data_IF_252858643847
#
_entry.id   IF_252858643847
#
_cell.length_a   1.000
_cell.length_b   1.000
_cell.length_c   1.000
_cell.angle_alpha   90.00
_cell.angle_beta   90.00
_cell.angle_gamma   90.00
#
_symmetry.space_group_name_H-M   'P 1'
#
loop_
_entity.id
_entity.type
_entity.pdbx_description
1 polymer ?
#
# COMPACT_ATOMS: atom_id res chain seq x y z
N UNK A 1 -25.26 51.14 -17.12
CA UNK A 1 -24.20 51.16 -17.75
C UNK A 1 -22.61 50.81 -16.78
N UNK A 2 -22.10 50.51 -16.51
CA UNK A 2 -21.66 49.24 -17.28
C UNK A 2 -21.79 47.61 -16.50
N UNK A 3 -22.12 46.57 -16.83
CA UNK A 3 -21.83 45.60 -15.99
C UNK A 3 -20.28 44.86 -15.97
N UNK A 4 -19.46 44.80 -14.65
CA UNK A 4 -17.93 44.15 -14.86
C UNK A 4 -18.26 42.80 -15.83
N UNK A 5 -18.37 42.60 -16.86
CA UNK A 5 -18.11 41.08 -17.21
C UNK A 5 -16.74 40.52 -16.27
N UNK A 6 -16.67 40.23 -15.41
CA UNK A 6 -16.18 39.16 -14.80
C UNK A 6 -15.58 38.07 -15.67
N UNK A 7 -14.07 37.90 -16.56
CA UNK A 7 -13.93 36.95 -17.26
C UNK A 7 -14.05 35.79 -16.31
N UNK A 8 -14.62 34.82 -15.75
CA UNK A 8 -14.46 33.94 -15.46
C UNK A 8 -14.11 32.70 -16.06
N UNK A 9 -12.91 32.47 -15.79
CA UNK A 9 -12.15 31.71 -16.09
C UNK A 9 -13.36 30.01 -16.01
N UNK A 10 -13.94 29.19 -17.14
CA UNK A 10 -14.54 28.63 -16.65
C UNK A 10 -14.40 27.43 -15.84
N UNK A 11 -14.79 26.76 -15.38
CA UNK A 11 -14.83 25.90 -14.27
C UNK A 11 -14.03 24.88 -14.25
N UNK A 12 -14.51 24.03 -16.00
CA UNK A 12 -13.79 23.01 -16.47
C UNK A 12 -11.72 23.19 -17.06
N UNK A 13 -11.86 24.68 -17.44
CA UNK A 13 -10.92 25.05 -17.65
C UNK A 13 -9.71 24.76 -16.39
N UNK A 14 -10.11 25.46 -15.32
CA UNK A 14 -9.46 25.69 -13.85
C UNK A 14 -9.58 23.91 -13.22
N UNK A 15 -10.23 23.05 -13.26
CA UNK A 15 -10.68 21.49 -13.37
C UNK A 15 -9.11 21.14 -14.06
N UNK A 16 -8.90 21.40 -15.26
CA UNK A 16 -7.72 20.82 -16.49
C UNK A 16 -6.69 21.22 -15.98
N UNK A 17 -6.61 22.43 -15.87
CA UNK A 17 -5.65 22.62 -14.87
C UNK A 17 -5.25 22.40 -13.52
N UNK A 18 -6.05 22.79 -12.38
CA UNK A 18 -5.41 21.90 -11.41
C UNK A 18 -5.21 20.52 -11.42
N UNK A 19 -5.60 19.66 -12.08
CA UNK A 19 -5.38 18.37 -12.67
C UNK A 19 -3.88 18.31 -12.86
N UNK A 20 -3.01 19.09 -13.42
CA UNK A 20 -1.85 19.41 -13.65
C UNK A 20 -1.09 19.46 -12.91
N UNK A 21 -1.69 20.10 -11.83
CA UNK A 21 -0.74 20.94 -10.38
C UNK A 21 -0.37 19.48 -9.31
N UNK A 22 0.84 19.70 -9.00
CA UNK A 22 1.32 18.54 -8.22
C UNK A 22 0.61 19.46 -6.62
N UNK A 23 0.40 18.28 -5.95
CA UNK A 23 -0.78 18.54 -4.77
C UNK A 23 -0.35 19.24 -3.95
N UNK A 24 0.82 19.41 -3.57
CA UNK A 24 1.57 20.41 -2.49
C UNK A 24 0.94 21.84 -3.02
N UNK A 25 1.29 21.96 -4.17
CA UNK A 25 0.41 23.49 -4.67
C UNK A 25 -1.13 23.80 -4.29
N UNK A 26 -1.59 22.38 -4.88
CA UNK A 26 -2.97 23.09 -4.62
C UNK A 26 -4.06 23.21 -3.46
N UNK A 27 -3.24 22.88 -2.58
CA UNK A 27 -3.55 23.72 -0.75
C UNK A 27 -3.67 24.73 -0.92
N UNK A 28 -2.55 25.52 -1.13
CA UNK A 28 -2.16 26.76 -1.36
C UNK A 28 -3.64 27.82 -2.04
N UNK A 29 -4.14 27.03 -3.00
CA UNK A 29 -5.22 27.27 -3.94
C UNK A 29 -6.70 27.58 -2.98
N UNK A 30 -6.68 26.75 -1.93
CA UNK A 30 -7.73 26.67 -1.05
C UNK A 30 -8.28 28.05 -0.53
N UNK A 31 -7.09 28.75 0.00
CA UNK A 31 -7.22 30.29 0.30
C UNK A 31 -7.25 31.66 -0.54
N UNK A 32 -7.04 31.42 -1.97
CA UNK A 32 -7.73 32.01 -3.18
C UNK A 32 -8.85 32.50 -2.94
N UNK A 33 -10.07 31.92 -3.69
CA UNK A 33 -11.34 32.40 -3.35
C UNK A 33 -12.26 31.13 -3.17
N UNK A 34 -13.62 31.10 -3.10
CA UNK A 34 -14.55 29.97 -2.49
C UNK A 34 -14.96 28.85 -3.80
N UNK A 35 -14.52 29.68 -4.82
CA UNK A 35 -14.93 28.68 -6.27
C UNK A 35 -13.95 27.95 -6.05
N UNK A 36 -12.45 27.51 -5.96
CA UNK A 36 -10.94 27.10 -5.85
C UNK A 36 -11.69 26.00 -4.30
N UNK A 37 -11.62 26.75 -3.65
CA UNK A 37 -12.22 25.80 -2.64
C UNK A 37 -13.36 24.48 -2.36
N UNK A 38 -14.34 25.01 -3.13
CA UNK A 38 -15.59 24.81 -3.33
C UNK A 38 -14.93 23.15 -4.33
N UNK A 39 -14.35 23.47 -5.56
CA UNK A 39 -13.85 22.57 -6.26
C UNK A 39 -12.59 21.34 -5.44
N UNK A 40 -11.70 22.08 -4.73
CA UNK A 40 -10.94 20.93 -4.42
C UNK A 40 -11.38 20.36 -3.49
N UNK A 41 -12.89 20.56 -2.66
CA UNK A 41 -13.49 19.73 -1.86
C UNK A 41 -14.60 18.78 -2.31
N UNK A 42 -14.51 18.77 -3.83
CA UNK A 42 -15.38 18.35 -4.88
C UNK A 42 -15.22 16.35 -4.84
N UNK A 43 -15.80 15.52 -4.68
CA UNK A 43 -15.58 14.19 -5.28
C UNK A 43 -15.16 14.04 -6.09
N UNK A 44 -15.91 14.42 -7.20
CA UNK A 44 -15.38 14.20 -8.96
C UNK A 44 -14.12 14.78 -8.97
N UNK A 45 -14.28 15.77 -8.15
CA UNK A 45 -12.69 16.83 -8.67
C UNK A 45 -11.62 15.34 -8.02
N UNK A 46 -11.51 15.15 -6.48
CA UNK A 46 -10.76 14.44 -5.81
C UNK A 46 -10.40 13.19 -6.54
N UNK A 47 -11.39 12.68 -6.72
CA UNK A 47 -11.20 11.09 -7.99
C UNK A 47 -10.75 11.30 -8.78
N UNK A 48 -11.23 12.22 -9.67
CA UNK A 48 -10.55 12.41 -11.22
C UNK A 48 -8.70 13.12 -10.99
N UNK A 49 -8.93 13.61 -9.71
CA UNK A 49 -7.32 14.34 -9.48
C UNK A 49 -6.41 13.01 -9.06
N UNK A 50 -6.94 12.17 -8.74
CA UNK A 50 -6.53 11.00 -7.87
C UNK A 50 -5.79 9.69 -9.09
N UNK A 51 -7.02 9.50 -10.05
CA UNK A 51 -6.80 8.71 -10.80
C UNK A 51 -5.61 9.18 -12.13
N UNK A 52 -4.82 10.33 -11.72
CA UNK A 52 -3.81 11.49 -12.57
C UNK A 52 -2.59 10.99 -11.43
N UNK A 53 -2.51 11.09 -10.45
CA UNK A 53 -1.25 11.07 -9.43
C UNK A 53 -0.84 9.77 -9.91
N UNK A 54 0.82 9.81 -9.41
CA UNK A 54 1.79 9.13 -9.62
C UNK A 54 1.91 8.55 -8.19
N UNK A 55 2.18 7.27 -7.87
CA UNK A 55 2.52 6.92 -6.70
C UNK A 55 3.71 7.10 -6.83
N UNK A 56 4.38 6.95 -4.96
CA UNK A 56 5.75 7.48 -4.69
C UNK A 56 5.43 6.70 -3.33
N UNK A 57 7.18 6.36 -2.94
CA UNK A 57 7.50 5.56 -1.82
C UNK A 57 7.13 6.57 -0.62
N UNK A 58 6.58 5.77 0.61
CA UNK A 58 6.74 6.45 2.33
C UNK A 58 6.97 5.35 2.94
N UNK A 59 7.92 5.92 3.72
CA UNK A 59 8.83 5.32 4.83
C UNK A 59 8.28 6.14 6.20
N UNK A 60 8.44 5.79 7.41
CA UNK A 60 8.19 6.03 8.61
C UNK A 60 9.81 5.45 9.12
N UNK A 61 10.30 6.45 9.65
CA UNK A 61 11.72 5.76 9.82
C UNK A 61 12.40 6.93 11.82
N UNK A 62 12.47 6.78 12.74
CA UNK A 62 12.59 7.62 14.44
C UNK A 62 12.14 8.71 14.56
N UNK A 63 10.22 8.26 14.14
CA UNK A 63 9.61 9.18 14.24
C UNK A 63 9.18 10.31 13.04
N UNK A 64 9.91 10.11 11.66
CA UNK A 64 9.87 11.19 10.39
C UNK A 64 9.51 10.01 9.68
N UNK A 65 8.39 10.86 9.06
CA UNK A 65 7.62 10.50 7.48
C UNK A 65 8.34 11.02 6.59
N UNK A 66 8.97 10.04 5.67
CA UNK A 66 9.58 10.47 4.28
C UNK A 66 8.60 10.03 3.21
N UNK A 67 7.99 10.78 2.18
CA UNK A 67 8.03 10.76 0.97
C UNK A 67 8.89 10.95 -0.37
N UNK A 68 8.63 10.02 -0.73
CA UNK A 68 9.85 10.34 -2.11
C UNK A 68 9.44 9.95 -2.91
N UNK A 69 9.88 10.65 -4.32
CA UNK A 69 9.32 11.24 -5.46
C UNK A 69 10.36 10.00 -6.42
N UNK A 70 10.01 8.81 -7.10
CA UNK A 70 11.19 7.76 -7.85
C UNK A 70 11.11 8.83 -9.16
N UNK A 71 10.40 9.76 -9.22
CA UNK A 71 10.92 10.16 -11.28
C UNK A 71 11.57 11.02 -11.03
N UNK A 72 11.95 11.78 -9.93
CA UNK A 72 13.02 13.10 -9.94
C UNK A 72 13.74 12.95 -8.48
N UNK A 73 13.79 12.04 -7.94
CA UNK A 73 14.56 11.56 -6.00
C UNK A 73 13.73 13.08 -5.85
N UNK A 74 12.78 13.70 -5.70
CA UNK A 74 12.57 14.72 -4.78
C UNK A 74 12.07 14.12 -3.24
N UNK A 75 12.30 14.37 -1.95
CA UNK A 75 11.76 13.44 -0.77
C UNK A 75 11.33 14.90 0.13
N UNK A 76 10.32 14.44 0.81
CA UNK A 76 10.04 15.54 2.03
C UNK A 76 10.22 15.11 3.11
N UNK A 77 10.49 15.34 4.38
CA UNK A 77 10.64 15.00 5.67
C UNK A 77 9.79 15.50 6.38
N UNK A 78 8.61 15.39 7.30
CA UNK A 78 8.20 15.58 7.73
C UNK A 78 7.72 14.97 9.65
N UNK A 79 7.72 14.84 10.57
CA UNK A 79 7.36 15.10 11.42
C UNK A 79 6.41 13.97 11.99
N UNK A 80 6.53 12.66 12.37
CA UNK A 80 5.30 11.60 12.32
C UNK A 80 4.04 12.34 13.38
N UNK A 81 2.77 12.61 12.90
CA UNK A 81 1.53 13.61 13.31
C UNK A 81 1.73 13.07 14.93
N UNK A 82 1.44 13.98 15.94
CA UNK A 82 1.31 13.96 17.52
C UNK A 82 0.47 12.81 17.82
N UNK A 83 -0.66 12.74 17.04
CA UNK A 83 -1.31 11.22 17.71
C UNK A 83 -0.74 10.25 17.58
N UNK A 84 0.23 9.81 17.08
CA UNK A 84 0.55 8.88 17.03
C UNK A 84 2.37 8.44 18.47
N UNK A 85 2.28 9.55 18.78
CA UNK A 85 3.53 9.79 20.20
C UNK A 85 3.29 8.43 20.93
N UNK A 86 2.13 7.77 21.33
CA UNK A 86 1.84 6.73 21.84
C UNK A 86 2.06 5.00 21.17
N UNK A 87 2.36 5.36 19.95
CA UNK A 87 2.65 4.01 18.77
C UNK A 87 4.00 3.99 18.95
N UNK A 88 5.22 3.11 19.31
CA UNK A 88 5.90 2.53 19.11
C UNK A 88 6.55 2.26 18.28
N UNK A 89 5.91 1.93 17.42
CA UNK A 89 5.69 1.44 15.78
C UNK A 89 5.00 1.44 15.07
N UNK A 90 4.95 1.64 13.57
CA UNK A 90 4.14 1.21 12.72
C UNK A 90 4.63 -0.22 12.23
N UNK A 91 4.14 -1.14 12.14
CA UNK A 91 4.34 -2.71 11.94
C UNK A 91 3.57 -2.57 10.41
N UNK A 92 2.85 -2.35 9.89
CA UNK A 92 2.10 -2.49 8.15
C UNK A 92 1.42 -1.62 8.29
N UNK A 93 1.52 -0.99 6.62
CA UNK A 93 0.81 -0.32 5.95
C UNK A 93 0.25 -0.70 4.92
N UNK A 94 -1.14 -0.33 4.04
CA UNK A 94 -1.70 -0.91 3.08
C UNK A 94 -2.43 0.75 2.54
N UNK A 95 -2.31 1.26 1.42
CA UNK A 95 -3.01 2.37 0.76
C UNK A 95 -4.35 1.70 -0.26
N UNK A 96 -5.46 2.36 -0.04
CA UNK A 96 -6.36 3.16 -1.01
C UNK A 96 -6.71 4.00 -0.96
N UNK A 97 -6.69 4.82 -2.31
CA UNK A 97 -6.94 5.61 -2.89
C UNK A 97 -6.05 7.15 -2.02
N UNK A 98 -4.69 6.65 -1.64
CA UNK A 98 -3.84 7.15 -0.62
C UNK A 98 -4.73 7.51 0.76
N UNK A 99 -5.63 6.96 1.24
CA UNK A 99 -5.80 6.61 2.75
C UNK A 99 -4.79 5.26 2.97
N UNK A 100 -4.10 5.48 4.25
CA UNK A 100 -3.23 4.57 4.58
C UNK A 100 -4.15 4.13 6.17
N UNK A 101 -4.02 2.36 5.48
CA UNK A 101 -4.90 1.78 7.07
C UNK A 101 -3.12 1.22 7.74
N UNK A 102 -3.22 1.88 8.89
CA UNK A 102 -1.68 1.34 9.68
C UNK A 102 -2.37 0.65 10.59
N UNK A 103 -1.33 -0.65 10.90
CA UNK A 103 -1.03 -1.25 12.06
C UNK A 103 -0.06 -1.08 13.16
N UNK A 104 -0.03 -0.43 14.39
CA UNK A 104 0.49 0.25 15.07
C UNK A 104 0.78 -0.42 16.47
N UNK A 105 1.49 -0.53 16.83
CA UNK A 105 2.18 -1.16 18.49
C UNK A 105 2.34 -0.33 19.32
N UNK A 106 1.28 -0.72 20.39
CA UNK A 106 1.36 0.75 21.43
C UNK A 106 2.75 0.27 22.56
N UNK A 107 3.01 1.39 23.04
CA UNK A 107 4.33 1.80 23.60
C UNK A 107 3.93 1.15 24.83
N UNK A 108 3.02 0.94 25.77
CA UNK A 108 2.61 1.07 27.19
C UNK A 108 2.05 -0.58 27.35
N UNK A 109 1.24 -0.79 26.42
CA UNK A 109 0.09 -2.30 26.72
C UNK A 109 0.74 -3.05 25.95
N UNK A 110 1.88 -3.08 25.30
CA UNK A 110 2.11 -4.16 23.78
C UNK A 110 1.01 -5.04 23.24
N UNK A 111 -0.02 -4.06 23.44
CA UNK A 111 -0.85 -4.61 22.15
C UNK A 111 -0.77 -3.68 20.81
N UNK A 112 -1.69 -3.82 20.11
CA UNK A 112 -2.19 -3.67 18.63
C UNK A 112 -3.26 -2.08 18.83
N UNK A 113 -2.37 -1.48 17.38
CA UNK A 113 -4.01 -0.46 17.47
C UNK A 113 -4.07 -0.32 15.82
N UNK A 114 -4.82 0.20 15.36
CA UNK A 114 -5.61 0.27 14.41
C UNK A 114 -5.78 1.46 14.01
N UNK A 115 -5.61 2.27 12.47
CA UNK A 115 -5.41 3.40 12.01
C UNK A 115 -6.04 3.96 10.66
N UNK A 116 -6.86 4.94 10.08
CA UNK A 116 -6.86 4.97 8.87
C UNK A 116 -5.72 6.34 8.73
N UNK A 117 -5.15 6.78 8.19
CA UNK A 117 -4.35 7.93 7.78
C UNK A 117 -4.58 8.65 6.24
N UNK A 118 -4.38 9.92 6.55
CA UNK A 118 -4.07 10.81 5.35
C UNK A 118 -2.70 11.37 5.54
N UNK A 119 -1.46 10.73 5.03
CA UNK A 119 -0.26 11.60 5.35
C UNK A 119 -0.60 13.01 4.97
N UNK A 120 -1.19 13.34 3.61
CA UNK A 120 -1.10 14.89 3.06
C UNK A 120 -2.21 15.79 3.75
N UNK A 121 -3.31 15.01 4.00
CA UNK A 121 -4.04 16.38 4.13
C UNK A 121 -3.49 16.03 6.54
N UNK A 122 -2.84 15.20 6.42
CA UNK A 122 -2.56 15.05 8.31
C UNK A 122 -3.68 14.48 9.02
N UNK A 123 -4.53 13.72 8.81
CA UNK A 123 -5.80 13.72 9.04
C UNK A 123 -5.90 12.26 9.28
N UNK A 124 -6.05 11.52 10.46
CA UNK A 124 -6.04 10.15 11.29
C UNK A 124 -7.63 9.84 11.72
N UNK A 125 -8.02 8.71 11.58
CA UNK A 125 -8.80 8.07 12.69
C UNK A 125 -8.49 6.54 13.10
N UNK A 126 -8.33 6.86 14.56
CA UNK A 126 -8.81 5.29 15.02
C UNK A 126 -9.77 4.40 15.13
N UNK A 127 -9.39 3.71 14.75
CA UNK A 127 -10.83 2.21 14.83
C UNK A 127 -10.47 1.46 16.08
N UNK A 128 -11.67 1.31 17.04
CA UNK A 128 -11.54 0.29 18.14
C UNK A 128 -12.10 -1.27 17.45
N UNK A 129 -11.14 -1.95 18.17
CA UNK A 129 -11.66 -2.95 17.75
C UNK A 129 -12.79 -3.73 18.61
N UNK A 130 -13.49 -4.87 18.07
CA UNK A 130 -14.47 -5.37 18.33
C UNK A 130 -14.55 -6.09 19.67
N UNK A 131 -13.01 -6.77 19.45
CA UNK A 131 -12.51 -7.54 20.99
C UNK A 131 -11.38 -7.11 21.18
N UNK A 132 -9.88 -7.46 20.48
CA UNK A 132 -8.49 -6.60 20.46
C UNK A 132 -7.96 -7.07 19.60
N UNK A 133 -7.05 -6.18 18.82
CA UNK A 133 -6.49 -6.15 17.62
C UNK A 133 -5.02 -7.39 18.27
N UNK A 134 -4.21 -8.33 17.00
CA UNK A 134 -3.27 -9.30 17.36
C UNK A 134 -2.11 -8.99 16.28
N UNK A 135 -1.13 -9.17 16.50
CA UNK A 135 -0.03 -9.44 15.66
C UNK A 135 -0.17 -10.30 13.96
N UNK A 136 -0.86 -11.51 14.32
CA UNK A 136 -1.27 -12.46 13.59
C UNK A 136 -2.38 -11.90 12.61
N UNK A 137 -3.42 -10.15 13.06
CA UNK A 137 -4.07 -9.71 11.98
C UNK A 137 -4.15 -9.87 10.78
N UNK A 138 -4.63 -10.00 9.81
CA UNK A 138 -4.82 -9.72 8.67
C UNK A 138 -5.70 -8.39 8.49
N UNK A 139 -5.13 -7.75 7.47
CA UNK A 139 -6.04 -5.85 6.97
C UNK A 139 -6.56 -6.18 5.63
N UNK A 140 -7.11 -4.86 5.51
CA UNK A 140 -7.54 -4.94 3.53
C UNK A 140 -8.16 -3.83 3.99
N UNK A 141 -7.89 -2.35 3.24
CA UNK A 141 -8.99 -1.56 2.87
C UNK A 141 -9.43 -1.06 1.61
N UNK A 142 -10.51 -0.81 1.13
CA UNK A 142 -11.29 -0.60 -0.17
C UNK A 142 -12.86 -0.43 0.43
N UNK A 143 -13.66 -0.17 -1.05
CA UNK A 143 -14.83 0.84 -0.56
C UNK A 143 -15.84 -0.74 -1.60
N UNK A 144 -16.97 -0.04 -1.76
CA UNK A 144 -17.83 -0.69 -2.71
C UNK A 144 -18.04 0.35 -3.96
N UNK A 145 -17.47 -0.59 -5.01
CA UNK A 145 -17.30 0.31 -6.12
C UNK A 145 -18.32 0.33 -6.87
N UNK A 146 -19.72 -0.15 -6.76
CA UNK A 146 -20.88 -0.52 -7.22
C UNK A 146 -21.62 0.97 -6.51
N UNK A 147 -21.70 1.34 -5.19
CA UNK A 147 -22.87 2.01 -5.00
C UNK A 147 -22.01 3.33 -4.75
N UNK A 148 -20.77 4.29 -4.38
CA UNK A 148 -19.73 4.58 -4.06
C UNK A 148 -18.46 4.77 -3.83
N UNK A 149 -17.73 5.38 -4.61
CA UNK A 149 -16.22 5.20 -4.36
C UNK A 149 -15.77 5.66 -2.65
N UNK A 150 -16.57 6.69 -1.96
CA UNK A 150 -16.61 7.16 -0.65
C UNK A 150 -16.75 6.23 0.26
N UNK A 151 -17.86 5.27 0.19
CA UNK A 151 -18.23 4.24 1.23
C UNK A 151 -17.02 2.90 1.38
N UNK A 152 -16.44 3.46 2.13
CA UNK A 152 -14.92 2.65 2.40
C UNK A 152 -15.51 1.64 3.45
N UNK A 153 -14.88 0.59 3.49
CA UNK A 153 -14.59 -0.67 4.81
C UNK A 153 -13.00 -1.12 4.62
N UNK A 154 -13.16 -1.59 6.21
CA UNK A 154 -11.59 -2.36 6.94
C UNK A 154 -12.02 -3.49 6.73
N UNK A 155 -11.63 -4.19 5.86
CA UNK A 155 -11.00 -6.01 6.64
C UNK A 155 -10.13 -6.57 7.09
N UNK A 156 -10.60 -7.31 8.18
CA UNK A 156 -10.07 -8.17 9.11
C UNK A 156 -10.30 -9.43 9.16
N UNK A 157 -9.02 -10.25 9.04
CA UNK A 157 -9.20 -11.54 9.15
C UNK A 157 -8.63 -11.82 10.59
N UNK A 158 -9.03 -12.22 11.73
CA UNK A 158 -8.67 -12.24 13.30
C UNK A 158 -8.13 -14.03 13.25
N UNK A 159 -7.14 -13.71 13.88
CA UNK A 159 -6.63 -15.51 14.03
C UNK A 159 -6.99 -15.91 15.38
N UNK A 160 -7.61 -15.03 16.36
CA UNK A 160 -8.14 -15.19 17.61
C UNK A 160 -7.26 -15.66 18.62
N UNK A 161 -6.16 -15.72 18.45
CA UNK A 161 -5.07 -15.80 19.54
C UNK A 161 -4.24 -14.32 19.80
N UNK A 162 -4.86 -14.44 21.43
CA UNK A 162 -4.13 -13.07 22.55
C UNK A 162 -2.62 -13.44 22.46
N UNK A 163 -1.94 -13.11 22.45
CA UNK A 163 -0.48 -12.71 22.69
C UNK A 163 0.15 -13.26 23.96
N UNK A 164 -0.54 -13.84 24.74
CA UNK A 164 -0.41 -13.80 26.73
C UNK A 164 -0.08 -15.59 26.45
N UNK A 165 0.30 -16.52 25.30
CA UNK A 165 0.78 -17.99 25.25
C UNK A 165 -0.03 -18.61 26.06
N UNK A 166 -1.37 -18.78 26.40
CA UNK A 166 -2.43 -19.38 26.61
C UNK A 166 -2.48 -20.52 25.77
N UNK A 167 -1.80 -21.59 25.86
CA UNK A 167 -1.97 -22.54 24.95
C UNK A 167 -3.51 -23.42 25.55
N UNK A 168 -4.36 -22.99 24.58
CA UNK A 168 -5.14 -23.57 24.28
C UNK A 168 -5.61 -24.03 22.75
N UNK A 169 -5.01 -25.26 22.08
CA UNK A 169 -4.89 -25.74 21.28
C UNK A 169 -6.16 -26.03 20.53
N UNK A 170 -7.33 -25.35 20.43
CA UNK A 170 -8.68 -25.09 19.66
C UNK A 170 -8.17 -24.83 17.98
N UNK A 171 -8.27 -25.67 17.03
CA UNK A 171 -8.49 -25.24 16.03
C UNK A 171 -9.37 -23.88 15.96
N UNK A 172 -9.02 -22.81 15.95
CA UNK A 172 -9.36 -21.32 15.85
C UNK A 172 -9.56 -20.86 14.61
N UNK A 173 -11.27 -20.88 13.81
CA UNK A 173 -10.78 -20.63 12.37
C UNK A 173 -11.27 -19.21 12.88
N UNK A 174 -10.18 -18.93 11.49
CA UNK A 174 -9.95 -17.33 11.62
C UNK A 174 -11.56 -16.83 11.31
N UNK A 175 -11.91 -15.57 11.89
CA UNK A 175 -13.38 -14.79 11.90
C UNK A 175 -13.04 -13.08 10.88
N UNK A 176 -13.56 -13.39 10.07
CA UNK A 176 -14.15 -12.71 8.89
C UNK A 176 -14.53 -11.41 9.47
N UNK A 177 -13.58 -9.90 9.62
CA UNK A 177 -14.47 -8.61 10.20
C UNK A 177 -14.81 -7.33 9.36
N UNK A 178 -15.83 -6.48 8.95
CA UNK A 178 -16.35 -5.47 8.47
C UNK A 178 -16.23 -4.39 9.24
N UNK A 179 -15.69 -3.72 9.09
CA UNK A 179 -15.70 -2.30 9.93
C UNK A 179 -16.38 -1.27 8.48
N UNK A 180 -17.15 -0.71 9.05
CA UNK A 180 -18.15 0.01 7.98
C UNK A 180 -18.18 1.76 8.81
N UNK A 181 -17.41 2.50 7.97
CA UNK A 181 -17.13 3.65 8.32
C UNK A 181 -18.36 4.69 8.42
N UNK A 182 -19.28 4.09 7.43
CA UNK A 182 -20.61 4.69 7.53
C UNK A 182 -21.32 4.49 8.81
N UNK A 183 -21.49 3.00 9.26
CA UNK A 183 -21.90 2.80 10.47
C UNK A 183 -21.22 2.94 11.49
N UNK A 184 -19.71 3.07 11.55
CA UNK A 184 -18.78 3.24 12.94
C UNK A 184 -18.97 2.33 13.28
N UNK A 185 -18.86 0.96 12.86
CA UNK A 185 -19.07 -0.20 13.79
C UNK A 185 -18.49 -1.38 12.76
N UNK A 186 -18.03 -2.55 13.65
CA UNK A 186 -17.63 -3.66 13.36
C UNK A 186 -19.14 -4.82 12.95
N UNK A 187 -18.83 -5.93 11.78
CA UNK A 187 -19.47 -6.60 11.99
C UNK A 187 -18.81 -8.12 11.40
N UNK A 188 -19.59 -9.05 11.45
CA UNK A 188 -19.00 -10.84 10.92
C UNK A 188 -19.46 -10.59 9.85
N UNK A 189 -18.74 -10.95 8.97
CA UNK A 189 -18.16 -11.17 7.55
C UNK A 189 -19.38 -13.09 7.24
N UNK A 190 -20.43 -13.56 6.81
CA UNK A 190 -20.73 -14.73 7.17
C UNK A 190 -19.40 -16.15 7.41
N UNK A 191 -19.56 -17.11 7.99
CA UNK A 191 -18.47 -18.12 8.34
C UNK A 191 -18.03 -18.55 7.31
N UNK A 192 -16.75 -18.21 6.52
CA UNK A 192 -15.88 -19.25 5.40
C UNK A 192 -14.45 -19.38 6.49
N UNK A 193 -14.33 -21.01 5.87
CA UNK A 193 -13.67 -21.69 6.05
C UNK A 193 -12.62 -21.21 5.65
N UNK A 194 -11.34 -20.97 5.76
CA UNK A 194 -10.55 -20.14 4.73
C UNK A 194 -9.53 -21.16 4.95
N UNK A 195 -9.12 -21.90 3.89
CA UNK A 195 -7.73 -23.13 3.37
C UNK A 195 -6.96 -22.70 3.10
N UNK A 196 -6.89 -21.05 2.80
CA UNK A 196 -5.34 -20.54 2.55
C UNK A 196 -5.11 -19.18 3.32
N UNK A 197 -3.91 -18.89 3.67
CA UNK A 197 -3.14 -18.39 4.55
C UNK A 197 -2.80 -17.13 3.27
N UNK A 198 -2.10 -15.79 4.04
CA UNK A 198 -1.16 -14.95 3.28
C UNK A 198 -0.08 -14.81 3.72
N UNK A 199 1.07 -14.27 3.39
CA UNK A 199 2.01 -14.31 3.89
C UNK A 199 3.26 -13.52 2.97
N UNK A 200 3.75 -12.84 3.37
CA UNK A 200 3.60 -11.95 5.14
C UNK A 200 2.20 -11.62 5.67
N UNK A 201 2.00 -11.06 6.49
CA UNK A 201 0.79 -10.34 6.99
C UNK A 201 0.98 -8.86 6.47
N UNK A 202 -0.42 -8.13 5.96
CA UNK A 202 -0.34 -7.28 5.15
C UNK A 202 0.43 -6.18 3.44
N UNK A 203 0.68 -7.36 2.97
CA UNK A 203 1.45 -6.83 1.73
C UNK A 203 0.42 -7.47 0.52
N UNK A 204 -1.23 -6.05 0.63
CA UNK A 204 -2.10 -6.53 -0.13
C UNK A 204 -1.88 -5.20 -1.35
N UNK A 205 -2.48 -5.28 -2.61
CA UNK A 205 -3.12 -4.32 -3.44
C UNK A 205 -4.26 -4.05 -3.80
N UNK A 206 -4.68 -2.82 -3.22
CA UNK A 206 -5.96 -1.75 -3.51
C UNK A 206 -6.36 -1.82 -5.00
N UNK A 207 -6.79 -2.34 -5.60
CA UNK A 207 -7.05 -2.02 -7.36
C UNK A 207 -8.78 -1.32 -7.39
N UNK A 208 -9.07 -0.37 -7.92
CA UNK A 208 -10.95 -0.02 -7.62
C UNK A 208 -11.66 -0.53 -6.66
N UNK A 209 -10.87 -0.52 -5.54
CA UNK A 209 -11.51 -0.33 -4.16
C UNK A 209 -11.77 -1.98 -3.70
N UNK A 210 -11.15 -3.10 -4.68
CA UNK A 210 -11.06 -4.12 -4.09
C UNK A 210 -9.25 -4.34 -3.90
N UNK A 211 -9.48 -5.43 -2.83
CA UNK A 211 -7.98 -5.39 -2.11
C UNK A 211 -7.45 -7.54 -2.70
N UNK A 212 -6.09 -6.89 -2.96
CA UNK A 212 -5.92 -8.56 -3.55
C UNK A 212 -4.28 -8.54 -3.32
N UNK A 213 -4.26 -10.05 -3.13
CA UNK A 213 -2.81 -10.34 -1.84
C UNK A 213 -2.53 -11.82 -3.19
N UNK A 214 -1.01 -11.84 -3.19
CA UNK A 214 -0.34 -13.74 -2.79
C UNK A 214 -0.67 -13.84 -1.99
N UNK A 215 -1.74 -15.43 -2.53
CA UNK A 215 -1.89 -16.42 -1.38
C UNK A 215 -1.22 -17.84 -1.36
N UNK A 216 -1.13 -18.20 -0.20
CA UNK A 216 -1.13 -19.79 -0.52
C UNK A 216 -2.21 -20.99 -0.16
N UNK A 217 -2.34 -21.91 -0.77
CA UNK A 217 -3.28 -23.23 0.07
C UNK A 217 -2.66 -23.82 1.23
N UNK A 218 -3.25 -24.12 2.15
CA UNK A 218 -2.60 -24.45 3.82
C UNK A 218 -2.28 -26.03 2.88
N UNK A 219 -3.29 -26.63 1.93
CA UNK A 219 -2.68 -28.14 1.88
C UNK A 219 -2.44 -28.56 0.45
N UNK A 220 -2.08 -27.42 -0.32
CA UNK A 220 -1.44 -27.76 -1.49
C UNK A 220 -0.31 -26.08 -2.04
N UNK A 221 0.80 -26.71 -2.47
CA UNK A 221 1.62 -26.18 -2.96
C UNK A 221 1.94 -24.80 -4.11
N UNK A 222 0.50 -24.62 -4.76
CA UNK A 222 0.44 -23.63 -5.34
C UNK A 222 -0.26 -22.37 -4.74
N UNK A 223 0.32 -21.53 -5.68
CA UNK A 223 0.52 -19.90 -4.99
C UNK A 223 -0.87 -19.29 -5.91
N UNK A 224 -1.46 -18.37 -5.42
CA UNK A 224 -2.29 -17.62 -6.35
C UNK A 224 -2.66 -16.53 -5.84
N UNK A 225 -3.67 -15.63 -6.73
CA UNK A 225 -3.84 -14.35 -6.40
C UNK A 225 -5.29 -14.66 -5.49
N UNK A 226 -5.41 -14.11 -4.09
CA UNK A 226 -6.73 -13.91 -3.50
C UNK A 226 -7.30 -12.65 -3.54
N UNK A 227 -8.63 -12.40 -3.68
CA UNK A 227 -8.86 -11.03 -3.92
C UNK A 227 -10.28 -11.09 -2.55
N UNK A 228 -10.15 -9.73 -2.35
CA UNK A 228 -11.86 -9.50 -1.18
C UNK A 228 -12.12 -8.30 -2.48
N UNK A 229 -13.92 -8.88 -2.51
CA UNK A 229 -14.48 -7.45 -3.08
C UNK A 229 -15.58 -6.78 -2.07
N UNK A 230 -15.41 -5.63 -2.02
CA UNK A 230 -15.96 -4.78 -0.89
C UNK A 230 -17.30 -4.22 -1.39
N UNK A 231 -17.63 -4.80 -2.67
CA UNK A 231 -19.08 -4.36 -2.82
C UNK A 231 -19.87 -5.73 -2.75
N UNK A 232 -19.49 -6.89 -2.81
CA UNK A 232 -20.23 -8.18 -2.91
C UNK A 232 -19.72 -8.89 -1.50
N UNK A 233 -18.43 -8.12 -1.18
CA UNK A 233 -18.49 -8.81 0.41
C UNK A 233 -17.89 -10.55 0.28
N UNK A 234 -17.17 -10.60 -0.69
CA UNK A 234 -16.77 -12.25 -1.12
C UNK A 234 -15.53 -11.93 -1.25
N UNK A 235 -14.77 -12.99 -1.17
CA UNK A 235 -13.39 -13.71 -1.17
C UNK A 235 -13.44 -14.22 -2.89
N UNK A 236 -12.73 -14.38 -3.61
CA UNK A 236 -12.52 -14.78 -5.03
C UNK A 236 -11.21 -14.98 -5.38
N UNK A 237 -11.25 -16.06 -6.17
CA UNK A 237 -9.64 -16.69 -6.87
C UNK A 237 -9.55 -16.11 -8.15
N UNK A 238 -8.67 -15.15 -8.21
CA UNK A 238 -8.58 -14.59 -8.99
C UNK A 238 -7.40 -14.97 -10.79
N UNK A 239 -6.55 -15.91 -10.37
CA UNK A 239 -5.75 -16.33 -10.88
C UNK A 239 -4.69 -17.33 -10.01
N UNK A 240 -4.06 -18.18 -10.76
CA UNK A 240 -2.67 -19.03 -9.97
C UNK A 240 -1.57 -18.36 -10.77
N UNK A 241 -0.30 -18.26 -10.09
CA UNK A 241 0.78 -16.97 -10.21
C UNK A 241 1.16 -17.99 -11.97
N UNK A 242 2.03 -16.65 -13.11
CA UNK A 242 2.40 -17.42 -14.18
C UNK A 242 3.74 -18.10 -13.98
N UNK A 243 4.23 -18.50 -12.96
CA UNK A 243 5.77 -19.08 -12.63
C UNK A 243 5.46 -19.85 -11.09
N UNK A 244 6.49 -20.89 -11.05
CA UNK A 244 6.68 -21.98 -9.74
C UNK A 244 7.51 -20.63 -9.10
N UNK A 245 6.83 -20.62 -7.88
CA UNK A 245 7.90 -19.21 -6.62
C UNK A 245 8.35 -20.13 -5.94
N UNK A 246 9.95 -20.33 -5.52
CA UNK A 246 10.64 -20.77 -4.75
C UNK A 246 10.37 -19.79 -3.09
N UNK A 247 10.67 -20.66 -2.26
CA UNK A 247 10.93 -20.10 -0.95
C UNK A 247 12.06 -18.89 -0.78
N UNK A 248 12.74 -18.48 -1.61
CA UNK A 248 13.81 -17.97 -1.49
C UNK A 248 13.80 -17.04 -2.91
N UNK A 249 12.68 -16.97 -3.73
CA UNK A 249 11.67 -16.01 -4.78
C UNK A 249 11.44 -14.80 -4.30
N UNK A 250 11.81 -14.06 -4.95
CA UNK A 250 11.37 -12.53 -4.37
C UNK A 250 9.75 -12.20 -5.65
N UNK A 251 8.82 -12.26 -4.69
CA UNK A 251 7.54 -11.85 -5.69
C UNK A 251 6.88 -10.56 -4.82
N UNK A 252 6.64 -9.28 -5.91
CA UNK A 252 5.67 -8.37 -5.60
C UNK A 252 4.54 -8.14 -6.25
N UNK A 253 3.44 -7.86 -5.50
CA UNK A 253 2.07 -7.50 -6.18
C UNK A 253 2.23 -6.26 -6.09
N UNK A 254 1.68 -5.22 -7.23
CA UNK A 254 1.19 -4.11 -7.57
C UNK A 254 0.18 -3.82 -8.23
N UNK A 255 -0.73 -2.81 -8.91
CA UNK A 255 -1.48 -1.89 -9.42
C UNK A 255 -0.38 -1.79 -10.53
N UNK A 256 -1.13 -2.29 -11.53
CA UNK A 256 -1.06 -1.63 -13.09
C UNK A 256 -1.75 -0.99 -13.57
N UNK A 257 -1.63 0.55 -13.77
CA UNK A 257 -2.81 1.58 -15.06
C UNK A 257 -4.03 1.42 -14.47
N UNK A 258 -4.48 0.85 -12.94
CA UNK A 258 -5.45 1.42 -12.29
C UNK A 258 -6.93 -0.06 -12.93
N UNK A 259 -5.77 -0.73 -13.17
CA UNK A 259 -7.22 -1.62 -13.82
C UNK A 259 -6.69 -3.09 -13.84
N UNK A 260 -5.38 -3.78 -13.49
CA UNK A 260 -5.07 -4.34 -14.03
C UNK A 260 -3.90 -4.98 -12.70
N UNK A 261 -3.13 -5.93 -12.09
CA UNK A 261 -2.01 -5.86 -11.48
C UNK A 261 -1.06 -6.20 -12.34
N UNK A 262 0.17 -6.42 -11.74
CA UNK A 262 1.30 -6.15 -11.98
C UNK A 262 2.06 -7.00 -10.86
N UNK A 263 3.26 -7.74 -11.19
CA UNK A 263 3.65 -8.95 -10.54
C UNK A 263 5.09 -8.86 -11.00
N UNK A 264 6.27 -8.75 -9.75
CA UNK A 264 7.37 -8.75 -9.91
C UNK A 264 7.77 -9.82 -9.48
N UNK A 265 8.94 -10.35 -10.48
CA UNK A 265 9.55 -12.07 -9.89
C UNK A 265 10.95 -11.59 -9.70
N UNK A 266 11.98 -11.91 -8.56
CA UNK A 266 13.47 -12.37 -9.38
C UNK A 266 13.92 -13.75 -8.51
N UNK A 267 14.51 -14.37 -9.37
CA UNK A 267 14.71 -15.86 -8.76
C UNK A 267 16.17 -15.21 -8.11
N UNK A 268 16.49 -16.11 -7.01
CA UNK A 268 17.43 -15.84 -5.59
C UNK A 268 18.57 -15.80 -6.61
N UNK A 269 19.24 -16.78 -7.41
CA UNK A 269 20.55 -17.35 -8.30
C UNK A 269 20.29 -16.17 -9.64
N UNK A 270 19.11 -15.31 -9.68
CA UNK A 270 19.36 -15.18 -11.27
C UNK A 270 19.13 -13.25 -10.97
N UNK A 271 20.37 -12.64 -12.21
CA UNK A 271 20.58 -11.21 -12.27
C UNK A 271 19.37 -10.65 -13.33
N UNK A 272 18.43 -10.79 -13.15
CA UNK A 272 17.06 -10.98 -13.69
C UNK A 272 15.54 -10.78 -13.07
N UNK A 273 14.94 -9.30 -12.95
CA UNK A 273 13.86 -9.37 -13.27
C UNK A 273 12.67 -9.42 -14.00
N UNK A 274 11.59 -10.32 -13.64
CA UNK A 274 10.66 -10.30 -14.81
C UNK A 274 9.35 -9.38 -13.96
N UNK A 275 8.61 -8.73 -15.56
CA UNK A 275 7.19 -8.11 -14.57
C UNK A 275 6.30 -8.95 -15.51
N UNK A 276 5.44 -9.15 -14.56
CA UNK A 276 4.14 -9.86 -15.11
C UNK A 276 2.85 -8.99 -15.18
N UNK A 277 1.74 -8.91 -16.22
CA UNK A 277 0.78 -8.28 -15.90
C UNK A 277 -0.31 -8.74 -16.21
N UNK A 278 -1.53 -8.34 -15.47
CA UNK A 278 -3.18 -9.45 -15.94
C UNK A 278 -3.44 -8.27 -16.97
N UNK A 279 -4.51 -9.35 -17.88
CA UNK A 279 -5.36 -8.71 -18.40
C UNK A 279 -6.29 -7.94 -17.54
N UNK A 280 -7.44 -7.06 -18.10
CA UNK A 280 -7.95 -5.98 -16.88
C UNK A 280 -8.71 -7.42 -15.65
N UNK A 281 -9.07 -7.04 -14.76
CA UNK A 281 -9.74 -7.58 -13.31
C UNK A 281 -11.23 -7.70 -13.71
N UNK A 282 -11.60 -6.92 -14.39
CA UNK A 282 -13.50 -6.98 -14.98
C UNK A 282 -13.52 -7.86 -16.05
N UNK A 283 -12.48 -8.69 -16.48
CA UNK A 283 -12.73 -10.07 -17.61
C UNK A 283 -12.78 -10.60 -16.86
N UNK A 284 -13.97 -11.93 -17.41
CA UNK A 284 -14.34 -13.05 -16.97
C UNK A 284 -13.10 -14.22 -16.15
N UNK A 285 -12.06 -14.33 -17.48
CA UNK A 285 -11.22 -14.71 -16.44
C UNK A 285 -9.99 -13.71 -16.73
N UNK A 286 -8.94 -13.76 -15.26
CA UNK A 286 -7.80 -13.18 -15.33
C UNK A 286 -6.56 -13.88 -15.66
N UNK A 287 -5.75 -13.57 -16.72
CA UNK A 287 -4.71 -14.65 -17.31
C UNK A 287 -3.28 -13.69 -17.30
N UNK A 288 -2.15 -13.85 -16.91
CA UNK A 288 -0.74 -13.24 -17.12
C UNK A 288 -0.31 -13.25 -18.17
N UNK A 289 0.21 -12.00 -18.88
CA UNK A 289 1.57 -11.94 -19.89
C UNK A 289 2.94 -11.44 -19.33
N UNK A 290 4.12 -11.89 -19.48
CA UNK A 290 5.14 -11.25 -19.46
C UNK A 290 5.39 -9.85 -20.53
N UNK A 291 5.62 -8.66 -19.17
CA UNK A 291 5.41 -6.91 -19.85
C UNK A 291 7.25 -6.84 -19.87
N UNK A 292 7.72 -6.92 -18.94
CA UNK A 292 9.05 -6.72 -18.79
C UNK A 292 9.70 -7.83 -18.64
N UNK A 293 11.31 -8.05 -18.87
CA UNK A 293 12.10 -8.87 -18.63
C UNK A 293 13.49 -8.15 -18.98
N UNK A 294 13.94 -7.97 -17.43
CA UNK A 294 15.27 -6.98 -17.39
C UNK A 294 16.41 -8.00 -17.03
N UNK A 295 17.77 -7.67 -17.54
CA UNK A 295 19.05 -9.11 -17.29
C UNK A 295 19.86 -7.60 -17.22
N UNK A 296 20.71 -7.03 -16.06
CA UNK A 296 21.58 -6.51 -15.87
C UNK A 296 22.10 -6.57 -14.30
N UNK A 297 24.05 -6.86 -14.66
CA UNK A 297 24.89 -7.03 -13.54
C UNK A 297 24.47 -5.94 -12.29
N UNK A 298 23.96 -4.60 -12.50
CA UNK A 298 23.65 -3.77 -11.54
C UNK A 298 22.41 -3.66 -11.05
N UNK A 299 21.50 -4.85 -11.36
CA UNK A 299 20.45 -5.33 -10.44
C UNK A 299 20.49 -5.19 -8.93
N UNK A 300 19.70 -4.54 -8.23
CA UNK A 300 19.90 -5.17 -7.01
C UNK A 300 19.11 -6.12 -6.63
N UNK A 301 20.34 -6.80 -6.29
CA UNK A 301 19.23 -7.96 -5.11
C UNK A 301 18.29 -7.83 -4.63
N UNK A 302 17.14 -8.21 -4.69
CA UNK A 302 15.76 -8.08 -3.89
C UNK A 302 15.42 -9.36 -2.87
N UNK A 303 16.29 -9.37 -1.37
CA UNK A 303 15.85 -10.43 -0.64
C UNK A 303 14.87 -10.49 -0.15
N UNK A 304 14.32 -11.37 0.47
CA UNK A 304 12.91 -11.79 0.86
C UNK A 304 13.74 -13.01 2.29
N UNK A 305 14.54 -12.27 3.17
CA UNK A 305 14.59 -13.06 4.54
C UNK A 305 13.62 -12.77 5.77
N UNK A 306 13.70 -13.38 6.29
CA UNK A 306 12.72 -12.86 7.64
C UNK A 306 12.71 -11.74 8.43
N UNK A 307 14.86 -11.04 8.16
CA UNK A 307 14.81 -10.17 8.65
C UNK A 307 14.79 -9.00 8.09
N UNK A 308 14.89 -8.79 6.52
CA UNK A 308 14.62 -7.97 5.82
C UNK A 308 13.42 -7.14 5.74
N UNK A 309 13.14 -6.04 5.09
CA UNK A 309 12.10 -5.65 4.64
C UNK A 309 12.01 -5.71 3.50
N UNK A 310 10.67 -6.53 2.91
CA UNK A 310 10.19 -7.27 1.72
C UNK A 310 10.38 -5.83 0.81
N UNK A 311 10.47 -5.67 -0.76
CA UNK A 311 10.77 -5.02 -1.62
C UNK A 311 9.60 -4.19 -1.81
N UNK A 312 9.15 -2.97 -2.06
CA UNK A 312 8.44 -2.86 -2.67
C UNK A 312 8.62 -1.74 -3.85
N UNK A 313 7.27 -1.88 -5.11
CA UNK A 313 7.06 -1.37 -6.34
C UNK A 313 6.62 -1.11 -6.97
N UNK A 314 6.43 -0.22 -8.36
CA UNK A 314 5.85 -0.05 -8.99
C UNK A 314 6.26 0.30 -10.42
N UNK A 315 5.08 0.42 -11.61
CA UNK A 315 5.44 0.57 -12.96
C UNK A 315 5.15 2.20 -13.07
N UNK A 316 6.56 2.75 -13.24
CA UNK A 316 6.04 4.91 -14.04
C UNK A 316 5.65 4.77 -15.36
N UNK A 317 5.07 6.04 -15.17
CA UNK A 317 4.61 6.49 -16.37
C UNK A 317 5.41 6.04 -17.52
N UNK A 318 6.66 6.07 -17.14
CA UNK A 318 7.76 5.82 -19.01
C UNK A 318 7.74 3.92 -18.76
N UNK A 319 7.25 3.14 -18.23
CA UNK A 319 7.64 2.08 -18.23
C UNK A 319 8.48 1.34 -17.50
N UNK A 320 9.22 2.11 -16.91
CA UNK A 320 10.52 2.02 -15.69
C UNK A 320 10.05 1.81 -14.65
N UNK A 321 10.96 0.38 -14.03
CA UNK A 321 11.01 -0.36 -13.14
C UNK A 321 10.71 0.67 -11.66
N UNK A 322 10.11 1.22 -10.93
CA UNK A 322 10.74 2.07 -9.43
C UNK A 322 10.59 0.97 -8.51
N UNK A 323 11.43 0.55 -7.69
CA UNK A 323 11.58 -0.40 -6.61
C UNK A 323 12.50 0.49 -5.79
N UNK A 324 11.88 0.14 -4.34
CA UNK A 324 12.65 0.25 -2.78
C UNK A 324 12.89 -0.88 -2.43
N UNK A 325 14.01 -1.37 -1.95
CA UNK A 325 14.23 -2.28 -1.46
C UNK A 325 15.41 -2.15 0.10
N UNK A 326 15.89 -3.07 0.97
CA UNK A 326 17.28 -3.00 1.91
C UNK A 326 18.07 -3.75 1.35
N UNK A 327 19.19 -3.21 1.47
CA UNK A 327 20.41 -3.74 1.10
C UNK A 327 21.78 -3.40 2.36
N UNK A 328 22.12 -5.15 2.11
CA UNK A 328 23.43 -5.46 3.26
C UNK A 328 24.10 -4.56 2.86
N UNK A 329 24.85 -4.25 3.97
CA UNK A 329 26.28 -3.33 3.63
C UNK A 329 27.28 -4.48 4.29
N UNK A 330 28.06 -5.17 3.23
CA UNK A 330 29.55 -6.13 3.66
C UNK A 330 30.40 -5.06 4.64
N UNK A 331 30.20 -4.93 5.56
CA UNK A 331 31.41 -4.51 6.98
C UNK A 331 30.96 -5.59 7.62
N UNK A 332 32.44 -6.25 8.10
CA UNK A 332 32.91 -7.44 9.25
C UNK A 332 32.46 -7.01 10.49
N UNK A 333 32.07 -6.20 10.66
CA UNK A 333 31.88 -5.53 12.50
C UNK A 333 30.12 -4.97 12.84
N UNK A 334 29.48 -4.54 11.80
CA UNK A 334 28.24 -4.27 11.84
C UNK A 334 27.17 -4.62 10.92
N UNK A 335 26.19 -5.42 11.66
CA UNK A 335 25.02 -5.31 11.07
C UNK A 335 23.82 -4.36 10.29
N UNK A 336 24.33 -3.77 9.50
CA UNK A 336 23.42 -2.49 8.74
C UNK A 336 23.29 -2.30 7.60
N UNK A 337 22.08 -2.20 7.40
CA UNK A 337 21.58 -2.15 6.04
C UNK A 337 20.99 -0.79 5.64
N UNK A 338 21.21 -0.72 4.33
CA UNK A 338 20.94 0.34 3.64
C UNK A 338 19.48 0.49 3.30
N UNK A 339 18.97 1.48 2.84
CA UNK A 339 17.88 1.74 2.37
C UNK A 339 17.45 1.97 1.02
N UNK A 340 16.91 1.53 -0.79
CA UNK A 340 17.34 2.35 -1.59
C UNK A 340 16.23 2.36 -2.68
N UNK A 341 16.07 3.64 -3.24
CA UNK A 341 15.25 3.47 -4.16
C UNK A 341 16.13 3.39 -5.96
N UNK A 342 15.52 2.26 -6.72
CA UNK A 342 15.86 1.99 -7.89
C UNK A 342 14.70 2.45 -8.72
N UNK A 343 15.63 3.01 -10.19
CA UNK A 343 15.16 3.43 -11.50
C UNK A 343 15.62 2.42 -12.54
N UNK A 344 14.87 1.52 -12.58
CA UNK A 344 15.52 0.50 -13.62
C UNK A 344 14.74 0.91 -15.08
N UNK A 345 15.15 0.63 -16.25
CA UNK A 345 14.30 1.00 -17.49
C UNK A 345 14.46 -0.50 -18.42
N UNK A 346 13.37 -0.35 -19.26
CA UNK A 346 13.11 -1.85 -19.96
C UNK A 346 14.75 -2.26 -20.54
N UNK A 347 15.90 -1.24 -20.53
CA UNK A 347 16.69 -1.54 -21.52
C UNK A 347 18.06 -2.06 -20.30
N UNK A 348 17.46 -2.49 -19.30
CA UNK A 348 18.23 -2.89 -18.16
C UNK A 348 19.10 -1.58 -17.79
N UNK A 349 19.24 -0.35 -17.89
CA UNK A 349 19.84 0.47 -17.47
C UNK A 349 19.43 0.77 -15.70
N UNK A 350 19.78 0.31 -14.99
CA UNK A 350 19.69 0.38 -13.43
C UNK A 350 20.14 1.69 -12.97
N UNK A 351 19.21 3.31 -12.10
CA UNK A 351 19.70 4.05 -11.70
C UNK A 351 19.30 3.89 -10.34
N UNK A 352 20.43 4.10 -9.09
CA UNK A 352 20.02 4.41 -7.59
C UNK A 352 19.63 5.85 -7.60
N UNK A 353 18.40 5.79 -7.85
CA UNK A 353 17.98 7.39 -6.94
C UNK A 353 18.40 7.78 -5.73
N UNK A 354 18.19 7.19 -4.49
CA UNK A 354 17.76 7.57 -3.31
C UNK A 354 18.68 6.49 -2.80
N UNK A 355 19.58 6.94 -1.51
CA UNK A 355 19.98 6.23 -0.67
C UNK A 355 19.29 6.89 0.55
N UNK A 356 18.42 6.20 1.44
CA UNK A 356 17.93 6.14 2.48
C UNK A 356 18.25 5.39 3.63
N UNK A 357 19.76 6.51 4.31
CA UNK A 357 20.09 6.07 5.91
C UNK A 357 20.39 4.81 6.30
N UNK A 358 21.07 4.59 7.40
CA UNK A 358 21.31 3.11 7.90
C UNK A 358 20.32 2.58 8.90
N UNK A 359 20.03 1.28 8.83
CA UNK A 359 19.10 0.70 10.30
C UNK A 359 20.09 -0.52 10.59
N UNK A 360 20.37 -0.77 12.07
CA UNK A 360 20.78 -1.81 12.67
C UNK A 360 19.86 -2.57 12.70
N UNK A 361 20.32 -4.13 11.92
CA UNK A 361 19.88 -5.59 11.65
C UNK A 361 19.36 -5.89 13.34
N UNK A 362 20.09 -5.68 14.68
CA UNK A 362 20.52 -6.42 15.44
C UNK A 362 19.18 -5.70 16.75
N UNK A 363 18.52 -4.84 16.64
CA UNK A 363 17.54 -4.40 17.11
C UNK A 363 16.03 -5.14 17.40
N UNK A 364 16.00 -6.21 18.32
CA UNK A 364 14.90 -6.87 19.11
C UNK A 364 13.42 -6.54 18.51
N UNK A 365 13.46 -5.35 17.65
CA UNK A 365 11.82 -4.60 17.52
C UNK A 365 11.89 -3.80 16.35
N UNK A 366 12.58 -4.40 15.20
CA UNK A 366 12.69 -3.53 13.53
C UNK A 366 11.13 -3.32 13.83
N UNK A 367 11.19 -2.33 13.82
CA UNK A 367 10.11 -1.73 13.13
C UNK A 367 9.91 -1.85 11.62
N UNK A 368 9.05 -2.78 10.76
CA UNK A 368 8.89 -3.17 9.48
C UNK A 368 9.86 -1.65 8.69
N UNK A 369 10.66 -1.78 8.25
CA UNK A 369 10.80 -0.62 7.76
C UNK A 369 11.07 -0.98 6.03
N UNK A 370 9.75 -1.54 5.79
CA UNK A 370 9.09 -1.43 4.31
C UNK A 370 8.92 -0.24 4.17
N UNK A 371 9.73 0.38 3.54
CA UNK A 371 8.95 1.19 2.01
C UNK A 371 7.65 0.97 1.39
N UNK A 372 6.88 1.93 1.69
CA UNK A 372 5.14 1.54 0.91
C UNK A 372 5.30 2.20 0.01
N UNK A 373 4.47 1.73 -1.17
CA UNK A 373 3.77 2.45 -1.96
C UNK A 373 2.25 3.76 -1.43
N UNK A 374 2.24 4.73 -1.93
CA UNK A 374 1.55 5.76 -1.42
C UNK A 374 1.51 6.53 -2.55
N UNK A 375 0.19 6.89 -2.44
CA UNK A 375 -0.65 7.91 -3.60
C UNK A 375 -1.10 9.02 -2.57
N UNK A 376 -0.22 10.19 -2.82
CA UNK A 376 -0.66 11.75 -2.63
C UNK A 376 -2.51 12.14 -2.84
N UNK A 377 -3.06 12.49 -1.62
CA UNK A 377 -4.00 11.87 -2.29
C UNK A 377 -5.08 13.72 -1.23
N UNK A 378 -6.84 14.03 -1.97
CA UNK A 378 -7.25 15.08 -1.15
C UNK A 378 -8.78 14.01 -0.79
N UNK A 379 -8.55 12.24 -0.72
CA UNK A 379 -9.57 12.19 -0.11
C UNK A 379 -9.39 12.53 1.55
N UNK A 380 -10.80 13.03 1.78
CA UNK A 380 -11.08 12.76 3.18
C UNK A 380 -10.99 11.70 3.92
N UNK A 381 -10.12 11.68 5.12
CA UNK A 381 -10.16 10.56 5.84
C UNK A 381 -11.85 9.80 6.88
N UNK A 382 -12.16 9.05 6.25
CA UNK A 382 -14.09 9.07 6.88
C UNK A 382 -14.45 9.10 7.65
N UNK A 383 -15.44 10.10 8.32
CA UNK A 383 -15.98 10.36 9.98
C UNK A 383 -16.08 9.47 10.75
#
# INVERSE_FOLDING_TARGET
MASSERSLIPIDLIEETFCRIPIEYLTKFKLACKQWYALLKDKRFIYKYLDLVQERFIRIDDGMVQIINPENGARSSSPIPDVFHNVAEISAMVHCDGLILCRCKDTRSRTYKLSVWNPFLNRIKWIEPMDFYSSNDFYGIGYNNVVSRDEYKVLRIFDGQPEDGSEIAVSYQPKIQLYDFKYNSWRLVNDTTLDWSIDPPCKGVSVKGNMYWVAHWNNRPEIFIQSFDFSTETFKLVSNLPFRCGVLDTAALSSFRGDKLSLLYQHEEATKIEVWITNKLSDEVVSWTKYLNVTSPELPTLHTDEDLAHPSYFIGKNDNIMVWCEEEIEDETNDDVCVSVYKISKDGIVKKQVDVGLCDLRNDGRAFVCGYVYLPSLVPVPE
#
